data_IF_706057698719
#
_entry.id   IF_706057698719
#
_cell.length_a   1.000
_cell.length_b   1.000
_cell.length_c   1.000
_cell.angle_alpha   90.00
_cell.angle_beta   90.00
_cell.angle_gamma   90.00
#
_symmetry.space_group_name_H-M   'P 1'
#
loop_
_entity.id
_entity.type
_entity.pdbx_description
1 polymer ?
#
# COMPACT_ATOMS: atom_id res chain seq x y z
N UNK A 1 30.08 41.83 -70.02
CA UNK A 1 29.37 42.24 -69.10
C UNK A 1 28.88 41.47 -68.48
N UNK A 2 30.15 40.94 -67.07
CA UNK A 2 29.54 39.56 -67.02
C UNK A 2 28.52 39.88 -65.50
N UNK A 3 27.50 38.85 -65.77
CA UNK A 3 26.29 38.26 -64.48
C UNK A 3 26.90 37.87 -63.59
N UNK A 4 26.85 38.63 -61.63
CA UNK A 4 26.68 38.56 -60.57
C UNK A 4 25.83 37.34 -60.33
N UNK A 5 26.15 36.14 -59.51
CA UNK A 5 25.39 34.83 -58.70
C UNK A 5 26.12 35.16 -57.71
N UNK A 6 24.82 35.91 -57.20
CA UNK A 6 24.83 35.80 -55.36
C UNK A 6 24.66 34.89 -54.70
N UNK A 7 25.26 33.63 -54.51
CA UNK A 7 24.42 32.23 -53.48
C UNK A 7 24.57 32.62 -52.53
N UNK A 8 23.31 32.53 -51.93
CA UNK A 8 22.94 32.42 -50.31
C UNK A 8 23.12 31.46 -49.85
N UNK A 9 24.09 31.19 -49.31
CA UNK A 9 24.54 30.11 -47.99
C UNK A 9 23.35 30.18 -46.84
N UNK A 10 22.05 29.48 -47.28
CA UNK A 10 21.43 28.96 -46.35
C UNK A 10 21.71 27.95 -44.92
N UNK A 11 22.63 28.74 -44.01
CA UNK A 11 22.59 27.73 -42.96
C UNK A 11 22.00 27.12 -41.83
N UNK A 12 21.09 26.09 -42.09
CA UNK A 12 20.20 25.26 -41.37
C UNK A 12 20.53 24.96 -39.99
N UNK A 13 20.38 25.78 -38.85
CA UNK A 13 20.75 25.91 -37.99
C UNK A 13 19.81 24.91 -37.56
N UNK A 14 20.07 23.25 -37.58
CA UNK A 14 18.92 21.97 -36.85
C UNK A 14 19.15 22.11 -35.25
N UNK A 15 18.28 22.69 -34.69
CA UNK A 15 18.39 22.63 -32.99
C UNK A 15 18.03 21.01 -32.65
N UNK A 16 18.83 20.53 -32.69
CA UNK A 16 18.73 19.09 -31.96
C UNK A 16 17.68 19.29 -30.41
N UNK A 17 16.66 19.14 -30.15
CA UNK A 17 16.37 18.74 -29.24
C UNK A 17 16.26 17.47 -28.26
N UNK A 18 17.62 17.35 -27.56
CA UNK A 18 18.09 16.42 -26.52
C UNK A 18 16.93 16.25 -25.64
N UNK A 19 16.26 15.40 -26.09
CA UNK A 19 15.43 14.99 -24.82
C UNK A 19 15.87 14.22 -23.90
N UNK A 20 16.47 15.08 -22.71
CA UNK A 20 17.30 14.11 -21.69
C UNK A 20 15.96 13.11 -20.72
N UNK A 21 16.30 11.77 -21.15
CA UNK A 21 15.57 10.81 -20.77
C UNK A 21 15.80 11.03 -19.11
N UNK A 22 15.11 11.87 -18.64
CA UNK A 22 14.71 10.97 -16.77
C UNK A 22 14.66 9.90 -16.54
N UNK A 23 15.77 9.01 -16.25
CA UNK A 23 16.18 8.01 -15.34
C UNK A 23 14.99 7.71 -15.07
N UNK A 24 13.84 6.91 -14.73
CA UNK A 24 12.55 6.58 -14.41
C UNK A 24 12.71 6.04 -13.29
N UNK A 25 13.60 5.04 -12.45
CA UNK A 25 14.37 5.14 -11.33
C UNK A 25 14.08 5.90 -10.79
N UNK A 26 14.60 6.98 -10.84
CA UNK A 26 14.26 7.95 -10.11
C UNK A 26 12.79 8.58 -10.02
N UNK A 27 12.12 8.53 -10.54
CA UNK A 27 10.39 8.73 -10.48
C UNK A 27 9.88 8.17 -9.50
N UNK A 28 10.23 6.77 -9.20
CA UNK A 28 9.57 6.11 -8.31
C UNK A 28 10.38 5.62 -7.27
N UNK A 29 10.85 6.80 -6.14
CA UNK A 29 11.63 6.74 -5.14
C UNK A 29 11.20 5.67 -3.96
N UNK A 30 11.44 6.13 -2.87
CA UNK A 30 11.29 5.05 -1.91
C UNK A 30 9.27 4.95 -1.39
N UNK A 31 9.07 3.49 -1.69
CA UNK A 31 7.67 3.50 -2.13
C UNK A 31 6.64 3.40 -0.82
N UNK A 32 6.29 4.41 0.13
CA UNK A 32 5.56 3.97 1.37
C UNK A 32 4.31 3.17 1.72
N UNK A 33 3.66 3.44 0.23
CA UNK A 33 2.55 2.46 0.37
C UNK A 33 2.38 0.77 0.98
N UNK A 34 3.64 0.48 1.08
CA UNK A 34 4.03 -0.74 1.24
C UNK A 34 4.46 -1.03 2.91
N UNK A 35 4.80 0.55 3.04
CA UNK A 35 5.87 -0.04 4.68
C UNK A 35 4.56 -0.05 5.59
N UNK A 36 4.78 -0.73 6.46
CA UNK A 36 4.44 -1.42 7.77
C UNK A 36 4.96 -0.57 8.74
N UNK A 37 4.51 0.13 9.83
CA UNK A 37 5.30 0.52 11.18
C UNK A 37 5.34 -0.38 11.95
N UNK A 38 6.19 -1.00 12.39
CA UNK A 38 6.97 -2.21 13.57
C UNK A 38 5.73 -1.89 15.11
N UNK A 39 5.70 -0.46 15.19
CA UNK A 39 5.08 -0.34 16.17
C UNK A 39 3.84 0.09 16.72
N UNK A 40 2.76 -0.36 15.17
CA UNK A 40 1.36 -0.14 15.44
C UNK A 40 0.74 -1.12 14.81
N UNK A 41 -0.44 -1.07 15.26
CA UNK A 41 -1.48 -2.53 15.46
C UNK A 41 -2.72 -2.48 15.75
N UNK A 42 -3.31 -3.10 16.77
CA UNK A 42 -4.48 -2.76 17.05
C UNK A 42 -4.42 -3.53 18.81
N UNK A 43 -5.45 -3.37 19.09
CA UNK A 43 -5.42 -3.50 20.90
C UNK A 43 -6.58 -4.00 20.96
N UNK A 44 -6.29 -5.34 22.28
CA UNK A 44 -8.12 -5.70 22.85
C UNK A 44 -7.44 -5.74 24.32
N UNK A 45 -8.27 -5.04 25.11
CA UNK A 45 -7.74 -4.18 26.24
C UNK A 45 -6.38 -3.37 26.43
N UNK A 46 -5.65 -3.94 27.14
CA UNK A 46 -3.86 -3.61 27.24
C UNK A 46 -3.32 -4.36 26.44
N UNK A 47 -3.51 -5.32 25.43
CA UNK A 47 -2.68 -6.34 24.93
C UNK A 47 -2.61 -5.53 23.05
N UNK A 48 -1.72 -5.61 23.22
CA UNK A 48 -0.90 -5.07 21.55
C UNK A 48 -1.11 -6.18 20.77
N UNK A 49 -1.44 -5.79 19.35
CA UNK A 49 -1.22 -7.07 18.48
C UNK A 49 -1.01 -6.48 16.98
N UNK A 50 0.09 -7.21 16.84
CA UNK A 50 0.78 -6.74 15.16
C UNK A 50 -0.19 -6.91 14.01
N UNK A 51 0.01 -5.45 12.92
CA UNK A 51 -1.01 -5.63 11.70
C UNK A 51 -0.98 -6.74 11.14
N UNK A 52 -2.04 -7.16 10.49
CA UNK A 52 -2.09 -8.65 10.00
C UNK A 52 -2.76 -10.15 10.84
N UNK A 53 -2.19 -9.61 12.28
CA UNK A 53 -2.80 -10.73 13.11
C UNK A 53 -4.64 -11.37 12.82
N UNK A 54 -4.81 -12.78 13.22
CA UNK A 54 -5.79 -13.25 13.22
C UNK A 54 -6.70 -13.80 14.77
N UNK A 55 -7.63 -13.35 15.18
CA UNK A 55 -8.00 -13.50 16.35
C UNK A 55 -9.22 -14.07 16.39
N UNK A 56 -9.92 -15.59 16.88
CA UNK A 56 -10.95 -16.16 17.06
C UNK A 56 -11.91 -14.97 17.92
N UNK A 57 -13.27 -14.31 17.86
CA UNK A 57 -14.21 -13.86 18.68
C UNK A 57 -14.83 -14.33 19.47
N UNK A 58 -15.61 -15.32 18.84
CA UNK A 58 -15.67 -16.62 19.59
C UNK A 58 -15.08 -17.95 20.77
N UNK A 59 -13.89 -17.36 20.58
CA UNK A 59 -12.85 -18.43 21.22
C UNK A 59 -13.68 -19.19 22.06
N UNK A 60 -14.21 -18.76 23.37
CA UNK A 60 -14.76 -19.23 24.20
C UNK A 60 -15.68 -19.99 24.13
N UNK A 61 -16.58 -20.06 22.90
CA UNK A 61 -17.71 -20.77 22.58
C UNK A 61 -17.05 -21.53 22.08
N UNK A 62 -15.66 -21.44 20.69
CA UNK A 62 -15.03 -23.21 20.42
C UNK A 62 -14.35 -23.92 21.49
N UNK A 63 -13.75 -23.48 22.12
CA UNK A 63 -13.20 -24.30 23.34
C UNK A 63 -13.79 -25.04 24.12
N UNK A 64 -15.42 -24.57 24.22
CA UNK A 64 -16.34 -25.11 24.97
C UNK A 64 -17.02 -26.36 24.04
N UNK A 65 -17.31 -26.05 22.90
CA UNK A 65 -17.32 -26.76 21.73
C UNK A 65 -16.57 -27.91 22.08
N UNK A 66 -15.45 -28.27 22.28
CA UNK A 66 -14.50 -28.95 21.78
C UNK A 66 -14.46 -30.23 23.18
N UNK A 67 -14.57 -29.40 24.04
CA UNK A 67 -14.18 -30.26 25.78
C UNK A 67 -15.72 -30.48 25.65
N UNK A 68 -17.10 -30.20 25.06
CA UNK A 68 -18.36 -30.96 25.04
C UNK A 68 -18.35 -32.59 23.98
N UNK A 69 -17.41 -31.84 23.06
CA UNK A 69 -18.22 -33.62 21.76
C UNK A 69 -16.81 -33.70 21.24
N UNK A 70 -15.33 -33.66 22.24
CA UNK A 70 -14.12 -33.86 21.18
C UNK A 70 -13.87 -33.78 20.13
N UNK A 71 -14.79 -32.88 19.52
CA UNK A 71 -14.07 -32.32 18.36
C UNK A 71 -14.00 -30.95 17.94
N UNK A 72 -13.23 -30.78 16.89
CA UNK A 72 -12.94 -28.92 16.78
C UNK A 72 -14.22 -28.77 15.80
N UNK A 73 -14.48 -27.50 16.21
CA UNK A 73 -15.90 -26.93 15.43
C UNK A 73 -15.27 -26.89 14.13
N UNK A 74 -16.47 -26.52 12.87
CA UNK A 74 -16.02 -26.47 11.54
C UNK A 74 -15.42 -24.63 11.29
N UNK A 75 -14.64 -24.15 10.73
CA UNK A 75 -14.13 -22.85 10.11
C UNK A 75 -15.20 -22.18 10.28
N UNK A 76 -16.54 -23.01 9.44
CA UNK A 76 -17.42 -21.72 8.98
C UNK A 76 -18.54 -21.28 10.71
N UNK A 77 -17.77 -21.80 11.81
CA UNK A 77 -18.43 -21.58 12.63
C UNK A 77 -17.59 -20.33 13.65
N UNK A 78 -16.41 -20.40 13.05
CA UNK A 78 -15.25 -19.75 14.01
C UNK A 78 -15.57 -18.17 13.00
N UNK A 79 -16.11 -17.25 14.32
CA UNK A 79 -15.95 -15.77 14.18
C UNK A 79 -14.54 -15.04 13.77
N UNK A 80 -14.38 -14.98 12.95
CA UNK A 80 -12.47 -14.37 12.90
C UNK A 80 -12.72 -12.99 12.57
N UNK A 81 -11.90 -12.26 13.17
CA UNK A 81 -11.25 -10.80 13.10
C UNK A 81 -9.75 -10.45 12.53
N UNK A 82 -9.32 -9.85 11.77
CA UNK A 82 -8.30 -9.21 11.05
C UNK A 82 -7.74 -8.26 11.94
N UNK A 83 -6.55 -7.39 12.23
CA UNK A 83 -5.97 -6.28 12.33
C UNK A 83 -5.54 -5.99 11.05
N UNK A 84 -6.12 -5.01 10.63
CA UNK A 84 -6.26 -4.45 9.00
C UNK A 84 -6.00 -2.55 9.38
N UNK A 85 -5.49 -1.91 8.46
CA UNK A 85 -5.35 -0.20 8.17
C UNK A 85 -6.44 -0.47 7.87
N UNK A 86 -7.08 0.82 8.61
CA UNK A 86 -8.53 1.24 8.60
C UNK A 86 -8.55 2.83 7.09
N UNK A 87 -9.05 2.41 5.89
CA UNK A 87 -8.98 3.01 4.81
C UNK A 87 -10.40 4.01 5.02
N UNK A 88 -9.75 5.84 4.91
CA UNK A 88 -10.84 6.29 4.48
C UNK A 88 -11.49 6.54 2.93
N UNK A 89 -12.72 6.39 3.15
CA UNK A 89 -12.79 5.99 1.45
C UNK A 89 -13.29 7.41 0.88
N UNK A 90 -13.40 8.15 1.64
CA UNK A 90 -13.14 9.72 1.60
C UNK A 90 -11.69 10.79 1.51
N UNK A 91 -10.64 9.91 1.40
CA UNK A 91 -9.59 10.79 1.57
C UNK A 91 -9.20 10.46 -0.17
N UNK A 92 -8.79 11.72 -0.61
CA UNK A 92 -7.91 11.33 -2.31
C UNK A 92 -6.83 10.62 -1.95
N UNK A 93 -5.83 10.69 -0.82
CA UNK A 93 -4.40 9.99 -0.88
C UNK A 93 -4.15 9.15 0.81
N UNK A 94 -3.54 8.19 0.41
CA UNK A 94 -2.92 7.43 1.49
C UNK A 94 -2.39 8.33 2.29
N UNK A 95 -2.50 8.49 3.63
CA UNK A 95 -1.54 9.05 4.96
C UNK A 95 -0.17 8.09 4.96
N UNK A 96 0.65 8.56 5.55
CA UNK A 96 2.21 8.13 5.51
C UNK A 96 1.69 7.33 6.62
N UNK A 97 2.95 5.88 6.65
CA UNK A 97 3.17 5.37 7.40
C UNK A 97 2.63 5.52 8.82
N UNK A 98 3.20 6.57 9.09
CA UNK A 98 3.20 6.84 10.83
C UNK A 98 1.97 6.97 11.63
N UNK A 99 0.88 7.60 10.53
CA UNK A 99 -0.60 8.43 10.75
C UNK A 99 -1.96 7.07 10.46
N UNK A 100 -1.05 6.18 9.77
CA UNK A 100 -2.44 4.68 9.64
C UNK A 100 -3.19 4.37 11.03
N UNK A 101 -3.87 4.42 11.19
CA UNK A 101 -5.36 3.41 12.43
C UNK A 101 -5.65 2.22 11.73
N UNK A 102 -5.33 1.49 12.50
CA UNK A 102 -5.76 -0.24 12.78
C UNK A 102 -6.88 -0.24 13.31
N UNK A 103 -7.52 -1.01 12.97
CA UNK A 103 -8.81 -1.54 13.47
C UNK A 103 -9.14 -2.89 13.85
N UNK A 104 -9.95 -3.75 14.27
CA UNK A 104 -10.16 -5.00 13.97
C UNK A 104 -11.29 -5.05 12.92
N UNK A 105 -11.20 -5.83 11.76
CA UNK A 105 -12.09 -6.01 11.01
C UNK A 105 -12.67 -7.75 10.86
N UNK A 106 -13.85 -7.70 10.75
CA UNK A 106 -14.16 -9.40 10.26
C UNK A 106 -13.33 -9.78 8.91
N UNK A 107 -13.29 -11.27 9.30
CA UNK A 107 -12.53 -11.59 8.59
C UNK A 107 -12.68 -13.35 7.87
#
# INVERSE_FOLDING_TARGET
MFKFISSLLFSALVFGVVAEEVPQTAFFGDKNAFKQPKDQGCYIGKTFYPVGTRKSMNHVELALYLKKTGYQASDGYAVMMRCLYLVDPLSDDHPLPKDRKFVWVAS
#
